data_IF_272079511390
#
_entry.id   IF_272079511390
#
_cell.length_a   1.000
_cell.length_b   1.000
_cell.length_c   1.000
_cell.angle_alpha   90.00
_cell.angle_beta   90.00
_cell.angle_gamma   90.00
#
_symmetry.space_group_name_H-M   'P 1'
#
loop_
_entity.id
_entity.type
_entity.pdbx_description
1 polymer ?
#
# COMPACT_ATOMS: atom_id res chain seq x y z
N UNK A 1 19.75 -30.66 3.22
CA UNK A 1 19.73 -29.88 1.72
C UNK A 1 20.42 -30.30 1.20
N UNK A 2 20.28 -30.87 0.13
CA UNK A 2 20.82 -31.62 -1.21
C UNK A 2 21.65 -30.14 -1.64
N UNK A 3 22.71 -30.11 -1.60
CA UNK A 3 23.22 -29.28 -3.17
C UNK A 3 22.57 -29.22 -4.51
N UNK A 4 21.72 -29.90 -4.65
CA UNK A 4 20.40 -29.55 -5.94
C UNK A 4 19.33 -29.04 -5.72
N UNK A 5 19.23 -29.08 -4.18
CA UNK A 5 17.73 -28.11 -3.53
C UNK A 5 18.33 -26.72 -3.68
N UNK A 6 20.06 -26.61 -3.10
CA UNK A 6 20.15 -25.39 -2.45
C UNK A 6 20.41 -24.84 -4.35
N UNK A 7 20.49 -25.07 -5.03
CA UNK A 7 21.00 -24.18 -6.63
C UNK A 7 19.88 -24.00 -6.71
N UNK A 8 18.71 -24.99 -7.17
CA UNK A 8 17.55 -24.40 -7.58
C UNK A 8 17.16 -23.47 -6.96
N UNK A 9 17.41 -23.30 -5.59
CA UNK A 9 16.68 -22.41 -4.90
C UNK A 9 17.59 -20.97 -4.53
N UNK A 10 18.41 -20.91 -4.74
CA UNK A 10 19.16 -20.13 -5.01
C UNK A 10 18.94 -18.86 -6.71
N UNK A 11 19.08 -19.79 -7.65
CA UNK A 11 18.23 -19.27 -8.79
C UNK A 11 17.28 -19.10 -9.11
N UNK A 12 16.33 -19.30 -7.88
CA UNK A 12 14.69 -19.06 -8.17
C UNK A 12 14.82 -17.60 -7.78
N UNK A 13 15.65 -17.63 -5.86
CA UNK A 13 15.45 -16.37 -5.40
C UNK A 13 16.15 -15.25 -6.39
N UNK A 14 17.20 -15.31 -6.98
CA UNK A 14 17.92 -14.49 -8.23
C UNK A 14 16.73 -13.84 -9.41
N UNK A 15 15.94 -14.66 -10.10
CA UNK A 15 14.91 -14.67 -10.67
C UNK A 15 14.03 -13.66 -10.28
N UNK A 16 13.55 -13.97 -8.75
CA UNK A 16 13.23 -13.03 -8.10
C UNK A 16 13.22 -11.51 -7.77
N UNK A 17 14.65 -11.79 -7.52
CA UNK A 17 15.02 -10.21 -7.05
C UNK A 17 15.07 -9.46 -8.66
N UNK A 18 15.50 -10.43 -9.62
CA UNK A 18 15.50 -9.35 -11.04
C UNK A 18 14.12 -9.12 -11.40
N UNK A 19 13.35 -9.53 -11.10
CA UNK A 19 11.73 -9.08 -11.17
C UNK A 19 11.21 -8.12 -10.66
N UNK A 20 11.36 -7.96 -9.27
CA UNK A 20 12.11 -6.94 -8.28
C UNK A 20 12.28 -5.39 -8.37
N UNK A 21 13.37 -5.86 -9.14
CA UNK A 21 14.26 -4.68 -9.65
C UNK A 21 14.06 -4.34 -11.13
N UNK A 22 13.09 -4.45 -12.09
CA UNK A 22 12.67 -4.32 -12.70
C UNK A 22 11.59 -3.34 -12.45
N UNK A 23 10.74 -3.70 -11.92
CA UNK A 23 9.42 -3.09 -11.17
C UNK A 23 10.27 -1.66 -10.45
N UNK A 24 11.02 -2.39 -9.53
CA UNK A 24 11.95 -0.79 -8.89
C UNK A 24 12.15 0.41 -9.77
N UNK A 25 12.91 -0.22 -10.91
CA UNK A 25 13.71 0.37 -12.39
C UNK A 25 12.41 1.29 -12.56
N UNK A 26 11.34 0.60 -12.78
CA UNK A 26 10.06 1.42 -13.59
C UNK A 26 9.33 2.14 -12.59
N UNK A 27 9.65 1.81 -12.16
CA UNK A 27 9.03 3.18 -10.61
C UNK A 27 9.81 4.64 -10.43
N UNK A 28 11.01 4.08 -10.34
CA UNK A 28 11.98 5.27 -9.72
C UNK A 28 11.73 5.84 -11.15
N UNK A 29 11.89 5.51 -12.70
CA UNK A 29 11.98 6.07 -13.90
C UNK A 29 10.50 7.30 -14.04
N UNK A 30 9.59 6.54 -13.90
CA UNK A 30 8.05 6.72 -13.93
C UNK A 30 7.96 7.88 -12.90
N UNK A 31 8.17 7.62 -11.60
CA UNK A 31 7.67 9.14 -10.70
C UNK A 31 8.98 9.73 -10.59
N UNK A 32 10.07 9.81 -11.15
CA UNK A 32 11.18 10.33 -11.35
C UNK A 32 11.93 10.69 -9.62
N UNK A 33 12.09 9.40 -9.29
CA UNK A 33 12.92 9.26 -8.24
C UNK A 33 14.22 8.54 -8.44
N UNK A 34 14.67 8.15 -7.60
CA UNK A 34 16.07 7.85 -7.64
C UNK A 34 16.54 6.65 -6.92
N UNK A 35 16.56 5.80 -7.35
CA UNK A 35 16.74 4.22 -6.67
C UNK A 35 17.16 4.69 -5.06
N UNK A 36 16.94 3.52 -3.60
CA UNK A 36 17.78 4.04 -2.67
C UNK A 36 17.77 3.12 -2.42
N UNK A 37 19.65 3.25 -1.85
CA UNK A 37 20.26 2.34 -1.57
C UNK A 37 20.36 1.71 -0.20
N UNK A 38 19.30 2.21 0.77
CA UNK A 38 19.09 1.29 1.79
C UNK A 38 17.85 0.82 2.08
N UNK A 39 17.03 0.32 0.98
CA UNK A 39 16.18 -0.80 1.15
C UNK A 39 16.67 -1.98 0.41
N UNK A 40 16.07 -2.94 1.14
CA UNK A 40 16.77 -4.43 0.92
C UNK A 40 15.02 -5.07 1.11
N UNK A 41 15.18 -6.16 0.16
CA UNK A 41 14.30 -7.18 -0.47
C UNK A 41 14.66 -8.23 0.12
N UNK A 42 13.14 -8.89 1.22
CA UNK A 42 13.53 -10.70 1.77
C UNK A 42 11.73 -11.11 1.19
N UNK A 43 12.46 -12.36 0.42
CA UNK A 43 11.12 -13.03 0.31
C UNK A 43 11.16 -14.07 0.94
N UNK A 44 10.30 -14.28 2.13
CA UNK A 44 9.97 -15.90 3.31
C UNK A 44 8.97 -16.29 3.60
N UNK A 45 9.13 -17.50 4.01
CA UNK A 45 7.61 -18.57 3.58
C UNK A 45 6.78 -17.94 5.33
N UNK A 46 7.79 -16.95 6.20
CA UNK A 46 7.42 -16.13 7.32
C UNK A 46 7.71 -15.15 7.64
N UNK A 47 6.71 -14.27 7.39
CA UNK A 47 7.20 -12.79 7.65
C UNK A 47 7.10 -12.25 9.09
N UNK A 48 5.98 -12.90 10.14
CA UNK A 48 6.36 -12.94 11.45
C UNK A 48 7.96 -13.12 12.40
N UNK A 49 8.25 -13.97 11.52
CA UNK A 49 9.28 -14.85 12.31
C UNK A 49 10.59 -13.77 11.40
N UNK A 50 10.96 -13.32 9.83
CA UNK A 50 12.43 -12.24 10.05
C UNK A 50 11.68 -11.19 10.60
N UNK A 51 10.62 -10.70 10.85
CA UNK A 51 10.46 -9.33 11.56
C UNK A 51 10.73 -9.39 13.42
N UNK A 52 10.60 -10.66 13.51
CA UNK A 52 11.13 -11.00 14.79
C UNK A 52 12.43 -10.22 15.08
N UNK A 53 12.99 -11.11 13.82
CA UNK A 53 14.93 -10.74 13.55
C UNK A 53 15.18 -9.54 13.79
N UNK A 54 14.28 -8.66 12.86
CA UNK A 54 14.92 -7.44 12.42
C UNK A 54 14.32 -6.26 13.88
N UNK A 55 13.33 -6.75 14.32
CA UNK A 55 12.64 -6.03 15.15
C UNK A 55 12.50 -6.30 16.54
N UNK A 56 13.18 -7.28 17.07
CA UNK A 56 13.27 -7.84 18.49
C UNK A 56 12.57 -7.20 19.69
N UNK A 57 12.85 -5.71 19.08
CA UNK A 57 12.24 -4.55 20.49
C UNK A 57 10.32 -5.09 20.51
N UNK A 58 10.13 -4.77 18.86
CA UNK A 58 9.07 -4.53 18.79
C UNK A 58 8.42 -5.85 19.13
N UNK A 59 9.06 -6.93 18.59
CA UNK A 59 8.49 -8.44 19.18
C UNK A 59 7.64 -8.91 20.55
N UNK A 60 8.43 -7.49 21.53
CA UNK A 60 8.58 -7.98 23.03
C UNK A 60 7.63 -6.96 23.42
N UNK A 61 7.52 -6.31 22.75
CA UNK A 61 6.41 -5.14 23.53
C UNK A 61 5.13 -5.12 22.68
N UNK A 62 4.98 -5.96 21.34
CA UNK A 62 3.79 -6.13 21.12
C UNK A 62 3.90 -7.72 20.31
N UNK A 63 3.58 -8.76 21.20
CA UNK A 63 3.38 -9.71 20.76
C UNK A 63 2.73 -10.48 19.99
N UNK A 64 1.41 -9.77 20.19
CA UNK A 64 0.29 -10.55 19.80
C UNK A 64 -0.11 -9.79 18.31
N UNK A 65 0.44 -8.35 18.17
CA UNK A 65 0.88 -7.82 17.40
C UNK A 65 1.76 -8.84 16.07
N UNK A 66 3.21 -9.00 16.59
CA UNK A 66 3.92 -9.75 15.76
C UNK A 66 3.67 -10.34 15.29
N UNK A 67 2.46 -11.70 16.21
CA UNK A 67 2.48 -13.23 16.02
C UNK A 67 1.07 -12.72 14.51
N UNK A 68 0.62 -11.85 14.65
CA UNK A 68 -0.39 -12.20 13.40
C UNK A 68 -0.65 -11.71 12.07
N UNK A 69 0.93 -11.32 11.88
CA UNK A 69 1.91 -10.29 10.76
C UNK A 69 1.08 -11.50 9.68
N UNK A 70 1.31 -12.87 9.60
CA UNK A 70 1.07 -13.89 8.56
C UNK A 70 -0.38 -13.82 7.94
N UNK A 71 -0.93 -13.48 9.18
CA UNK A 71 -2.83 -13.60 9.03
C UNK A 71 -2.91 -12.32 8.16
N UNK A 72 -2.15 -11.18 8.40
CA UNK A 72 -3.11 -9.78 7.66
C UNK A 72 -2.72 -9.68 6.27
N UNK A 73 -1.15 -9.56 6.73
CA UNK A 73 -0.05 -9.52 5.58
C UNK A 73 0.51 -9.96 4.13
N UNK A 74 0.38 -9.87 3.15
CA UNK A 74 0.84 -10.56 2.22
C UNK A 74 2.65 -10.35 1.86
N UNK A 75 2.42 -8.42 2.34
CA UNK A 75 4.02 -8.47 2.25
C UNK A 75 3.75 -7.12 3.28
N UNK A 76 5.03 -6.81 4.06
CA UNK A 76 5.18 -5.59 5.16
C UNK A 76 6.69 -4.60 4.33
N UNK A 77 6.34 -3.14 4.93
CA UNK A 77 7.49 -2.41 4.88
C UNK A 77 8.33 -2.68 5.95
N UNK A 78 9.30 -2.38 6.63
CA UNK A 78 9.61 -2.55 8.13
C UNK A 78 10.72 -1.24 8.19
N UNK A 79 10.27 0.07 8.63
CA UNK A 79 11.34 1.38 8.75
C UNK A 79 12.48 0.78 9.43
N UNK A 80 13.42 1.19 9.58
CA UNK A 80 14.74 0.92 10.30
C UNK A 80 14.14 1.95 11.64
N UNK A 81 14.65 1.76 12.85
CA UNK A 81 14.63 2.62 13.81
C UNK A 81 15.01 3.97 14.12
N UNK A 82 16.09 4.13 13.23
CA UNK A 82 17.14 5.38 13.13
C UNK A 82 17.05 5.32 11.41
N UNK A 83 17.18 6.85 10.93
CA UNK A 83 17.04 7.22 9.54
C UNK A 83 18.31 6.74 8.90
N UNK A 84 19.55 6.23 9.71
CA UNK A 84 20.57 5.81 8.41
C UNK A 84 20.79 4.62 8.69
N UNK A 85 19.49 3.87 9.33
CA UNK A 85 19.15 2.67 8.52
C UNK A 85 18.41 1.68 7.63
N UNK A 86 18.24 0.57 7.32
CA UNK A 86 17.86 0.18 5.88
C UNK A 86 16.36 0.02 6.53
N UNK A 87 16.07 0.23 5.49
CA UNK A 87 13.95 -0.39 4.92
C UNK A 87 13.96 -1.77 4.68
N UNK A 88 13.37 -2.39 5.16
CA UNK A 88 13.30 -4.11 5.32
C UNK A 88 11.98 -4.41 4.51
N UNK A 89 11.85 -4.58 3.16
CA UNK A 89 10.74 -5.06 2.44
C UNK A 89 10.51 -7.01 2.50
N UNK A 90 9.67 -6.98 2.95
CA UNK A 90 9.15 -8.43 3.65
C UNK A 90 7.69 -8.63 2.28
N UNK A 91 8.43 -9.88 1.49
CA UNK A 91 7.11 -10.98 0.54
C UNK A 91 6.98 -12.04 1.21
N UNK A 92 5.81 -12.24 0.88
CA UNK A 92 5.34 -13.89 1.55
C UNK A 92 5.47 -14.92 0.25
N UNK A 93 6.45 -15.82 -0.12
CA UNK A 93 6.83 -16.56 -0.63
C UNK A 93 5.68 -17.05 -1.33
N UNK A 94 4.59 -18.07 -1.13
CA UNK A 94 3.58 -18.67 -1.54
C UNK A 94 3.07 -17.90 -2.12
N UNK A 95 2.40 -16.69 -1.67
CA UNK A 95 1.59 -14.94 -2.34
C UNK A 95 2.64 -14.72 -3.74
N UNK A 96 3.93 -14.43 -3.42
CA UNK A 96 4.67 -13.96 -4.50
C UNK A 96 4.54 -14.92 -5.86
N UNK A 97 4.64 -16.00 -5.56
CA UNK A 97 4.86 -17.36 -6.83
C UNK A 97 2.98 -17.68 -7.25
N UNK A 98 2.40 -17.28 -6.63
CA UNK A 98 0.51 -17.80 -7.07
C UNK A 98 0.58 -16.24 -8.33
N UNK A 99 0.96 -15.52 -7.25
CA UNK A 99 0.39 -14.03 -7.93
C UNK A 99 1.30 -13.84 -9.86
N UNK A 100 2.16 -14.47 -9.80
CA UNK A 100 3.46 -14.42 -10.86
C UNK A 100 2.43 -15.42 -11.16
N UNK A 101 1.72 -16.10 -11.37
CA UNK A 101 0.85 -16.78 -12.33
C UNK A 101 -0.33 -16.44 -12.59
N UNK A 102 -1.38 -15.96 -11.70
CA UNK A 102 -2.45 -15.66 -11.86
C UNK A 102 -2.68 -14.04 -12.51
N UNK A 103 -1.73 -13.10 -11.83
CA UNK A 103 -2.65 -11.47 -11.76
C UNK A 103 -1.56 -10.33 -11.59
N UNK A 104 -0.21 -10.53 -11.52
CA UNK A 104 0.64 -9.50 -11.12
C UNK A 104 0.50 -8.90 -10.17
N UNK A 105 -0.67 -9.55 -9.11
CA UNK A 105 0.22 -8.51 -7.56
C UNK A 105 1.26 -8.65 -7.40
N UNK A 106 1.88 -9.78 -7.43
CA UNK A 106 3.21 -9.38 -6.89
C UNK A 106 3.60 -7.94 -7.38
N UNK A 107 3.56 -7.50 -8.28
CA UNK A 107 4.20 -5.78 -8.92
C UNK A 107 3.78 -4.98 -8.36
N UNK A 108 2.09 -5.25 -8.34
CA UNK A 108 1.62 -3.43 -7.14
C UNK A 108 2.18 -3.83 -6.36
N UNK A 109 2.06 -4.69 -5.39
CA UNK A 109 2.74 -5.08 -3.76
C UNK A 109 4.04 -4.60 -3.82
N UNK A 110 5.15 -4.88 -4.90
CA UNK A 110 6.27 -4.18 -4.50
C UNK A 110 6.29 -3.16 -4.99
N UNK A 111 5.22 -2.22 -5.87
CA UNK A 111 5.86 -1.02 -5.70
C UNK A 111 4.47 -0.53 -4.64
N UNK A 112 3.55 -0.81 -4.19
CA UNK A 112 3.07 -0.32 -2.91
C UNK A 112 3.67 -0.13 -1.69
N UNK A 113 4.71 -1.21 -1.35
CA UNK A 113 5.80 -1.46 -0.42
C UNK A 113 7.15 0.15 -0.53
N UNK A 114 7.43 -0.13 -2.07
CA UNK A 114 8.00 1.32 -2.58
C UNK A 114 7.33 2.39 -1.73
N UNK A 115 6.62 2.46 -2.63
CA UNK A 115 6.00 3.87 -1.83
C UNK A 115 5.43 4.23 -0.57
N UNK A 116 5.61 3.18 0.59
CA UNK A 116 5.68 3.51 1.55
C UNK A 116 6.70 4.17 2.12
N UNK A 117 8.11 3.16 1.62
CA UNK A 117 9.43 3.89 2.18
C UNK A 117 9.94 5.48 1.79
N UNK A 118 9.45 5.59 0.22
CA UNK A 118 9.67 7.01 0.10
C UNK A 118 9.02 7.56 0.87
N UNK A 119 7.46 7.84 1.50
CA UNK A 119 6.62 8.29 2.07
C UNK A 119 6.96 9.17 3.42
N UNK A 120 7.35 7.47 3.76
CA UNK A 120 7.96 7.73 5.22
C UNK A 120 9.13 8.64 5.13
N UNK A 121 10.60 8.36 4.31
CA UNK A 121 11.24 9.47 4.28
C UNK A 121 11.29 10.74 4.30
N UNK A 122 9.94 11.14 3.05
CA UNK A 122 9.74 12.32 3.03
C UNK A 122 8.59 12.99 4.09
N UNK A 123 8.38 12.02 4.95
CA UNK A 123 6.79 12.28 5.98
C UNK A 123 8.45 13.19 6.89
N UNK A 124 9.30 12.17 7.77
CA UNK A 124 10.25 12.33 8.38
C UNK A 124 11.21 13.24 8.05
N UNK A 125 11.28 13.71 6.74
CA UNK A 125 12.11 15.17 6.81
C UNK A 125 10.99 16.23 6.26
N UNK A 126 9.74 16.07 6.42
CA UNK A 126 8.63 17.21 6.50
C UNK A 126 9.04 17.43 7.67
N UNK A 127 8.55 16.48 8.84
CA UNK A 127 8.34 16.78 10.03
C UNK A 127 9.95 17.06 11.04
N UNK A 128 10.54 16.89 10.32
CA UNK A 128 12.16 16.84 11.02
C UNK A 128 12.26 15.69 12.59
N UNK A 129 11.34 14.75 12.23
CA UNK A 129 11.92 13.65 13.28
C UNK A 129 11.79 12.30 12.21
N UNK A 130 13.30 11.55 12.95
CA UNK A 130 14.30 10.66 12.21
C UNK A 130 13.89 9.53 13.13
N UNK A 131 12.82 9.73 14.09
CA UNK A 131 12.63 8.14 14.57
C UNK A 131 11.04 7.57 14.34
N UNK A 132 11.95 6.34 13.17
CA UNK A 132 10.34 5.82 12.78
C UNK A 132 9.62 5.14 14.00
N UNK A 133 9.92 5.02 15.15
CA UNK A 133 8.87 4.46 16.11
C UNK A 133 7.87 5.17 16.21
N UNK A 134 8.42 6.66 16.42
CA UNK A 134 7.39 7.66 16.13
C UNK A 134 6.31 8.09 15.34
N UNK A 135 6.78 8.14 13.86
CA UNK A 135 6.36 8.08 12.87
C UNK A 135 4.87 6.97 12.89
N UNK A 136 5.53 5.86 13.21
CA UNK A 136 4.51 4.37 13.19
C UNK A 136 3.20 4.77 14.23
N UNK A 137 3.63 5.48 15.41
CA UNK A 137 2.05 5.34 16.19
C UNK A 137 1.56 6.23 15.90
N UNK A 138 0.09 5.16 15.07
CA UNK A 138 -1.40 5.80 15.08
C UNK A 138 -1.57 6.84 15.86
N UNK A 139 -1.67 7.00 17.23
CA UNK A 139 -2.35 8.12 18.26
C UNK A 139 -2.14 9.43 17.80
N UNK A 140 -0.74 9.95 16.73
CA UNK A 140 -0.22 10.90 16.65
C UNK A 140 0.19 10.95 15.39
N UNK A 141 0.56 10.15 14.25
CA UNK A 141 0.39 10.52 13.05
C UNK A 141 -0.45 9.51 11.97
N UNK A 142 -1.60 9.36 12.42
CA UNK A 142 -2.85 9.02 11.53
C UNK A 142 -3.27 9.37 9.97
N UNK A 143 -3.22 10.91 10.01
CA UNK A 143 -3.58 11.25 8.89
C UNK A 143 -2.42 11.15 8.01
N UNK A 144 -1.00 11.23 8.48
CA UNK A 144 -0.45 10.55 7.73
C UNK A 144 -0.10 9.22 7.34
N UNK A 145 -0.52 8.18 8.13
CA UNK A 145 -0.97 6.46 7.86
C UNK A 145 -2.41 6.49 7.30
N UNK A 146 -2.97 7.69 6.97
CA UNK A 146 -4.03 7.15 5.97
C UNK A 146 -3.69 7.78 4.43
N UNK A 147 -3.16 8.47 4.51
CA UNK A 147 -2.72 9.22 3.45
C UNK A 147 -1.58 8.41 2.83
N UNK A 148 -0.46 7.87 3.01
CA UNK A 148 0.45 6.70 2.65
C UNK A 148 -0.44 5.92 2.11
N UNK A 149 -1.17 4.77 2.75
CA UNK A 149 -2.06 3.50 2.73
C UNK A 149 -3.07 4.09 1.41
N UNK A 150 -3.44 4.85 1.07
CA UNK A 150 -4.41 5.27 -0.27
C UNK A 150 -3.38 5.64 -1.39
N UNK A 151 -2.19 6.58 -0.99
CA UNK A 151 -1.14 6.82 -1.96
C UNK A 151 -0.12 5.48 -2.43
N UNK A 152 -0.06 4.90 -1.68
CA UNK A 152 0.66 3.41 -1.71
C UNK A 152 -0.22 2.33 -2.26
N UNK A 153 -1.80 2.37 -2.22
CA UNK A 153 -2.57 1.62 -2.81
C UNK A 153 -2.91 2.14 -4.56
N UNK A 154 -2.86 2.86 -4.44
CA UNK A 154 -3.34 3.90 -5.71
C UNK A 154 -1.89 3.70 -7.08
N UNK A 155 -0.73 3.65 -6.70
CA UNK A 155 0.49 3.36 -6.74
C UNK A 155 0.46 2.44 -7.33
N UNK A 156 0.55 0.79 -6.41
CA UNK A 156 0.39 -0.35 -6.52
C UNK A 156 -0.71 -0.75 -7.72
N UNK A 157 -1.91 -0.27 -7.69
CA UNK A 157 -2.99 -0.78 -8.49
C UNK A 157 -2.24 -0.36 -9.64
N UNK A 158 -2.10 1.14 -9.97
CA UNK A 158 -1.24 1.16 -11.47
C UNK A 158 -0.41 0.23 -12.00
N UNK A 159 0.53 -0.47 -10.95
CA UNK A 159 1.19 -0.81 -11.28
C UNK A 159 0.73 -2.68 -11.98
N UNK A 160 -0.06 -2.85 -10.74
CA UNK A 160 -0.92 -4.03 -11.17
C UNK A 160 -1.96 -3.87 -13.11
N UNK A 161 -2.32 -2.79 -12.82
CA UNK A 161 -2.68 -2.58 -14.28
C UNK A 161 -1.30 -2.60 -15.67
N UNK A 162 -0.75 -2.06 -15.22
CA UNK A 162 0.97 -1.42 -16.02
C UNK A 162 1.54 -3.05 -16.44
N UNK A 163 1.34 -3.67 -15.58
CA UNK A 163 2.42 -5.51 -16.20
C UNK A 163 1.45 -5.84 -16.41
N UNK A 164 -0.39 -6.33 -15.88
CA UNK A 164 -1.58 -6.95 -16.90
C UNK A 164 -1.70 -6.59 -18.34
N UNK A 165 -2.02 -5.13 -18.64
CA UNK A 165 -2.38 -4.72 -19.95
C UNK A 165 -1.57 -4.46 -20.20
N UNK A 166 -0.95 -4.89 -22.05
CA UNK A 166 -0.19 -4.10 -23.21
C UNK A 166 -0.29 -2.72 -23.33
N UNK A 167 -1.61 -2.26 -22.97
CA UNK A 167 -2.17 -0.80 -22.78
C UNK A 167 -3.46 -1.21 -21.85
N UNK A 168 -2.74 0.06 -20.06
CA UNK A 168 -3.53 0.48 -20.39
C UNK A 168 -4.92 1.55 -19.91
N UNK A 169 -4.47 1.78 -20.84
CA UNK A 169 -5.97 3.15 -21.41
C UNK A 169 -6.70 2.24 -22.52
N UNK A 170 -6.79 1.03 -22.46
CA UNK A 170 -7.52 -0.10 -23.36
C UNK A 170 -9.04 0.33 -22.58
N UNK A 171 -10.53 0.89 -23.24
CA UNK A 171 -11.28 0.99 -22.66
C UNK A 171 -12.24 -0.35 -23.05
N UNK A 172 -12.11 -1.35 -24.04
CA UNK A 172 -12.50 -2.88 -24.09
C UNK A 172 -12.84 -2.69 -22.86
N UNK A 173 -11.67 -3.03 -21.67
CA UNK A 173 -12.13 -3.45 -20.12
C UNK A 173 -13.25 -3.11 -19.33
N UNK A 174 -13.55 -1.78 -19.71
CA UNK A 174 -14.44 -0.80 -19.15
C UNK A 174 -15.83 -1.49 -18.67
N UNK A 175 -16.16 -2.37 -19.40
CA UNK A 175 -17.67 -3.16 -18.55
C UNK A 175 -17.38 -4.00 -18.05
N UNK A 176 -15.97 -5.08 -18.24
CA UNK A 176 -15.80 -5.12 -17.16
C UNK A 176 -15.14 -4.68 -15.54
N UNK A 177 -14.66 -3.73 -15.30
CA UNK A 177 -14.49 -3.42 -14.55
C UNK A 177 -15.92 -2.23 -13.88
N UNK A 178 -16.57 -1.83 -14.42
CA UNK A 178 -18.02 -1.30 -13.83
C UNK A 178 -18.74 -2.55 -13.13
N UNK A 179 -18.77 -3.93 -13.86
CA UNK A 179 -20.13 -5.04 -13.78
C UNK A 179 -19.12 -5.95 -12.93
N UNK A 180 -17.94 -5.89 -13.13
CA UNK A 180 -17.13 -6.99 -12.36
C UNK A 180 -16.28 -6.79 -10.79
N UNK A 181 -15.06 -5.76 -11.45
CA UNK A 181 -14.15 -5.02 -10.55
C UNK A 181 -14.72 -4.56 -9.77
N UNK A 182 -15.14 -3.33 -9.91
CA UNK A 182 -15.99 -2.12 -9.33
C UNK A 182 -16.77 -2.84 -7.75
N UNK A 183 -17.93 -3.50 -8.06
CA UNK A 183 -18.67 -4.66 -7.25
C UNK A 183 -17.80 -5.30 -6.57
N UNK A 184 -17.08 -5.79 -6.72
CA UNK A 184 -16.65 -6.74 -6.63
C UNK A 184 -15.21 -6.46 -4.78
N UNK A 185 -14.96 -5.08 -5.60
CA UNK A 185 -13.96 -4.82 -4.65
C UNK A 185 -14.62 -3.62 -3.22
N UNK A 186 -15.88 -2.88 -4.24
CA UNK A 186 -16.84 -2.43 -3.28
C UNK A 186 -17.19 -3.30 -2.02
N UNK A 187 -17.78 -4.57 -2.76
CA UNK A 187 -18.09 -5.63 -1.57
C UNK A 187 -16.79 -6.15 -0.57
N UNK A 188 -15.85 -6.21 -1.25
CA UNK A 188 -14.45 -6.20 -0.14
C UNK A 188 -14.17 -5.54 0.86
N UNK A 189 -14.18 -4.25 0.67
CA UNK A 189 -14.25 -3.29 1.76
C UNK A 189 -15.29 -2.77 2.38
N UNK A 190 -16.50 -3.13 2.10
CA UNK A 190 -17.85 -3.05 2.74
C UNK A 190 -17.45 -4.32 3.97
N UNK A 191 -17.48 -5.67 3.69
CA UNK A 191 -17.09 -6.86 4.40
C UNK A 191 -15.79 -7.02 5.39
N UNK A 192 -14.79 -6.14 5.14
CA UNK A 192 -13.48 -5.41 5.85
C UNK A 192 -13.98 -4.77 6.85
N UNK A 193 -14.86 -3.81 6.35
CA UNK A 193 -14.98 -2.46 7.09
C UNK A 193 -15.98 -2.89 8.23
N UNK A 194 -16.87 -3.74 8.01
CA UNK A 194 -17.86 -4.13 8.98
C UNK A 194 -17.54 -5.64 9.67
N UNK A 195 -16.08 -6.27 9.46
CA UNK A 195 -15.63 -7.42 10.10
C UNK A 195 -14.79 -6.65 11.46
N UNK A 196 -14.50 -5.49 11.88
CA UNK A 196 -14.05 -4.92 12.96
C UNK A 196 -14.39 -3.66 13.01
N UNK A 197 -14.33 -3.53 14.93
CA UNK A 197 -14.92 -1.41 15.00
C UNK A 197 -13.41 -1.05 15.49
N UNK A 198 -12.43 -1.56 14.89
CA UNK A 198 -11.15 -0.69 14.68
C UNK A 198 -11.65 -0.05 13.65
N UNK A 199 -10.95 1.33 14.23
CA UNK A 199 -11.25 2.36 13.26
C UNK A 199 -10.46 2.34 12.45
N UNK A 200 -8.99 2.08 12.60
CA UNK A 200 -7.45 1.87 11.54
C UNK A 200 -7.75 0.92 10.80
N UNK A 201 -8.21 0.06 11.22
CA UNK A 201 -8.68 -1.16 10.10
C UNK A 201 -9.94 -0.88 9.44
N UNK A 202 -10.82 -0.54 9.64
CA UNK A 202 -11.88 0.10 8.88
C UNK A 202 -11.11 1.16 8.24
N UNK A 203 -10.24 1.75 8.11
CA UNK A 203 -10.19 2.99 7.49
C UNK A 203 -8.88 2.42 6.41
N UNK A 204 -8.24 1.57 7.08
CA UNK A 204 -7.35 0.45 5.55
C UNK A 204 -7.96 -0.09 4.47
N UNK A 205 -9.28 -0.25 4.76
CA UNK A 205 -10.21 -0.67 4.22
C UNK A 205 -10.51 0.24 3.08
N UNK A 206 -11.33 1.25 3.46
CA UNK A 206 -11.91 2.40 2.86
C UNK A 206 -10.66 3.57 1.98
N UNK A 207 -9.31 3.26 2.48
CA UNK A 207 -8.02 3.60 1.59
C UNK A 207 -7.79 2.79 0.71
N UNK A 208 -7.66 1.85 0.60
CA UNK A 208 -7.39 0.96 -0.26
C UNK A 208 -9.07 0.75 -1.54
N UNK A 209 -9.46 0.64 -1.32
CA UNK A 209 -11.21 1.28 -2.29
C UNK A 209 -10.60 2.45 -2.88
N UNK A 210 -10.98 3.33 -2.00
CA UNK A 210 -10.60 4.34 -2.69
C UNK A 210 -9.39 4.72 -4.03
N UNK A 211 -8.38 4.34 -3.61
CA UNK A 211 -7.16 4.24 -3.97
C UNK A 211 -7.06 3.47 -5.28
N UNK A 212 -8.21 2.56 -5.29
CA UNK A 212 -8.30 1.93 -6.76
C UNK A 212 -8.98 2.75 -7.30
N UNK A 213 -10.28 3.30 -6.96
CA UNK A 213 -11.50 4.46 -7.68
C UNK A 213 -10.65 5.49 -8.10
N UNK A 214 -9.58 5.67 -7.71
CA UNK A 214 -8.50 6.99 -8.14
C UNK A 214 -8.17 6.75 -9.54
N UNK A 215 -7.23 5.41 -9.55
CA UNK A 215 -6.69 5.27 -11.26
C UNK A 215 -7.66 4.73 -11.74
N UNK A 216 -8.93 4.63 -11.69
CA UNK A 216 -9.74 4.19 -12.62
C UNK A 216 -10.32 5.65 -13.03
N UNK A 217 -10.43 6.81 -12.12
CA UNK A 217 -10.73 7.91 -12.58
C UNK A 217 -9.73 8.62 -13.41
N UNK A 218 -8.23 8.51 -13.06
CA UNK A 218 -7.29 8.69 -13.84
C UNK A 218 -7.06 8.12 -15.47
N UNK A 219 -6.74 7.04 -15.34
CA UNK A 219 -6.97 6.27 -16.66
C UNK A 219 -8.38 6.17 -17.43
N UNK A 220 -9.93 6.10 -16.85
CA UNK A 220 -10.83 6.28 -17.50
C UNK A 220 -11.56 7.39 -17.80
N UNK A 221 -11.30 9.08 -17.07
CA UNK A 221 -12.47 10.07 -17.00
C UNK A 221 -13.12 10.34 -17.59
N UNK A 222 -13.57 9.41 -18.45
CA UNK A 222 -14.91 9.99 -19.69
C UNK A 222 -15.76 8.90 -19.05
N UNK A 223 -15.43 7.60 -18.07
CA UNK A 223 -16.59 6.79 -17.14
C UNK A 223 -16.18 6.95 -15.99
N UNK A 224 -15.36 7.50 -15.63
CA UNK A 224 -15.43 7.48 -14.06
C UNK A 224 -15.12 8.73 -14.17
N UNK A 225 -16.57 9.60 -13.74
CA UNK A 225 -16.86 11.23 -13.96
C UNK A 225 -17.39 11.73 -12.67
N UNK A 226 -17.06 12.86 -12.29
CA UNK A 226 -17.36 13.75 -10.68
C UNK A 226 -18.66 13.17 -10.30
N UNK A 227 -19.44 13.34 -11.51
CA UNK A 227 -20.91 12.15 -11.09
C UNK A 227 -21.03 11.20 -10.51
N UNK A 228 -20.64 10.29 -11.37
CA UNK A 228 -20.22 8.55 -11.54
C UNK A 228 -19.95 8.88 -9.83
N UNK A 229 -18.55 9.72 -9.59
CA UNK A 229 -18.31 9.20 -8.20
C UNK A 229 -18.76 9.67 -6.91
N UNK A 230 -19.76 10.88 -7.32
CA UNK A 230 -20.72 11.31 -6.43
C UNK A 230 -22.13 10.11 -6.45
N UNK A 231 -22.02 9.34 -7.12
CA UNK A 231 -23.26 8.47 -7.24
C UNK A 231 -23.03 7.31 -6.26
N UNK A 232 -21.34 6.85 -6.58
CA UNK A 232 -21.10 5.53 -5.82
C UNK A 232 -20.99 6.43 -4.13
N UNK A 233 -20.09 7.34 -3.68
CA UNK A 233 -20.04 7.74 -2.70
C UNK A 233 -21.04 8.61 -1.80
N UNK A 234 -22.19 9.66 -2.42
CA UNK A 234 -22.63 10.73 -1.84
C UNK A 234 -23.30 9.89 -0.72
N UNK A 235 -23.79 8.74 -0.95
CA UNK A 235 -24.90 8.48 0.35
C UNK A 235 -24.05 8.10 1.38
N UNK A 236 -22.29 8.55 1.75
CA UNK A 236 -21.68 8.26 2.81
C UNK A 236 -20.40 9.58 2.93
N UNK A 237 -21.16 10.68 2.82
CA UNK A 237 -20.77 11.71 2.91
C UNK A 237 -19.25 12.01 3.34
N UNK A 238 -18.62 11.63 4.32
CA UNK A 238 -17.58 11.37 5.04
C UNK A 238 -16.57 10.74 3.76
N UNK A 239 -16.91 9.52 3.52
CA UNK A 239 -15.96 8.69 2.15
C UNK A 239 -15.93 9.28 1.10
N UNK A 240 -16.85 10.32 0.64
CA UNK A 240 -16.96 11.26 -0.81
C UNK A 240 -16.18 12.18 -0.29
N UNK A 241 -16.04 12.78 0.82
CA UNK A 241 -15.06 14.07 1.01
C UNK A 241 -13.71 13.52 1.06
N UNK A 242 -13.33 12.56 1.98
CA UNK A 242 -12.25 11.85 1.89
C UNK A 242 -11.14 11.52 0.56
N UNK A 243 -12.08 10.73 0.06
CA UNK A 243 -11.70 10.38 -1.74
C UNK A 243 -11.53 11.92 -2.19
N UNK A 244 -12.15 12.91 -2.18
CA UNK A 244 -11.80 14.81 -2.63
C UNK A 244 -10.57 14.90 -2.01
N UNK A 245 -10.65 15.26 -0.90
CA UNK A 245 -9.27 15.30 0.04
C UNK A 245 -7.74 14.95 -0.78
N UNK A 246 -7.97 13.39 -0.52
CA UNK A 246 -7.01 12.39 -1.18
C UNK A 246 -6.85 12.45 -2.30
N UNK A 247 -7.58 12.83 -3.47
CA UNK A 247 -7.11 12.80 -4.86
C UNK A 247 -6.44 14.49 -4.89
N UNK A 248 -7.02 15.26 -4.30
CA UNK A 248 -6.26 16.61 -4.75
C UNK A 248 -5.08 17.01 -3.44
N UNK A 249 -4.87 15.62 -3.27
CA UNK A 249 -3.43 16.50 -2.22
C UNK A 249 -2.37 14.61 -2.57
N UNK A 250 -2.28 14.86 -3.56
CA UNK A 250 -1.21 13.38 -4.26
C UNK A 250 -0.15 13.72 -3.76
N UNK A 251 0.80 14.86 -3.17
CA UNK A 251 1.60 14.99 -2.90
C UNK A 251 1.77 15.21 -1.28
N UNK A 252 2.79 14.70 -0.32
CA UNK A 252 2.75 15.01 0.98
C UNK A 252 3.03 16.04 1.12
N UNK A 253 3.87 17.12 0.83
CA UNK A 253 3.88 18.45 1.50
C UNK A 253 2.88 19.30 1.06
N UNK A 254 1.90 18.97 0.09
CA UNK A 254 0.36 19.45 -0.11
C UNK A 254 -0.82 19.01 0.96
N UNK A 255 -0.56 17.47 1.00
CA UNK A 255 -1.37 16.85 2.16
C UNK A 255 -1.49 17.28 3.78
N UNK A 256 -0.12 17.06 3.88
CA UNK A 256 0.68 17.47 5.21
C UNK A 256 -0.36 19.35 5.60
N UNK A 257 -0.32 19.77 5.04
CA UNK A 257 -0.20 21.26 5.57
C UNK A 257 -2.33 21.33 5.93
N UNK A 258 -2.92 20.41 5.46
CA UNK A 258 -4.56 20.54 5.34
C UNK A 258 -4.59 19.13 6.10
N UNK A 259 -3.88 18.40 6.73
CA UNK A 259 -4.09 17.14 7.35
C UNK A 259 -5.11 17.18 8.43
N UNK A 260 -5.41 18.20 9.36
CA UNK A 260 -6.46 19.18 9.99
C UNK A 260 -7.76 18.86 9.20
N UNK A 261 -7.92 19.43 8.15
CA UNK A 261 -9.20 19.26 7.02
C UNK A 261 -9.68 17.38 7.21
N UNK A 262 -8.08 16.46 6.63
CA UNK A 262 -8.52 15.08 6.38
C UNK A 262 -9.06 14.82 7.60
N UNK A 263 -8.68 15.12 8.95
CA UNK A 263 -8.89 14.74 10.67
C UNK A 263 -10.33 15.41 10.81
N UNK A 264 -11.03 16.15 10.45
CA UNK A 264 -12.43 17.05 10.90
C UNK A 264 -13.12 16.10 10.05
N UNK A 265 -12.74 15.69 8.41
CA UNK A 265 -14.08 15.14 7.23
C UNK A 265 -14.10 13.19 8.69
N UNK A 266 -13.19 12.38 8.87
CA UNK A 266 -13.11 11.37 9.41
C UNK A 266 -13.54 11.57 10.58
N UNK A 267 -13.58 12.69 11.77
CA UNK A 267 -14.43 12.98 12.70
C UNK A 267 -16.01 12.50 12.35
N UNK A 268 -16.66 12.74 11.30
CA UNK A 268 -17.98 12.52 10.75
C UNK A 268 -18.51 10.97 10.99
N UNK A 269 -17.34 10.08 11.07
CA UNK A 269 -17.98 8.52 11.30
C UNK A 269 -17.27 7.90 12.37
N UNK A 270 -15.50 8.20 12.73
CA UNK A 270 -14.63 7.72 13.75
C UNK A 270 -14.82 8.65 14.96
N UNK A 271 -15.21 7.97 16.53
CA UNK A 271 -15.23 9.07 17.78
C UNK A 271 -13.98 9.13 18.14
N UNK A 272 -13.75 9.70 19.15
CA UNK A 272 -12.73 9.65 19.75
C UNK A 272 -11.14 10.01 19.27
N UNK A 273 -11.36 11.26 18.64
CA UNK A 273 -10.08 11.78 17.86
C UNK A 273 -10.08 13.17 17.57
#
# INVERSE_FOLDING_TARGET
MDKREKYIQENIQEIILNLISKVWSDYCAELKKEPLPIVDFSITDNISEEYKKIRPDHAKKFPDQVENINNEHNALTIPPKEADGHFMILIDTKYFAESLQKDNNWAGTVAHELTHVYDFIEYANLIDCHDYDVILDLGEHWMFNIWTEFHAKAIGYYYIRKYTFKDIYDTSIIEYIMQSELPMHSQEMFESYHATNNAYTQMYAVAHFLGRLFIWEKLFPKYFTDAMIQELLGTNRWMLETYIFLKNHMKLDEAYKDFEELKDILRQNFQGF
#
